data_IF_198597362627
#
_entry.id   IF_198597362627
#
_cell.length_a   1.000
_cell.length_b   1.000
_cell.length_c   1.000
_cell.angle_alpha   90.00
_cell.angle_beta   90.00
_cell.angle_gamma   90.00
#
_symmetry.space_group_name_H-M   'P 1'
#
loop_
_entity.id
_entity.type
_entity.pdbx_description
1 polymer ?
#
# COMPACT_ATOMS: atom_id res chain seq x y z
N UNK A 1 5.12 10.66 -13.93
CA UNK A 1 5.46 9.44 -13.93
C UNK A 1 6.38 9.01 -13.54
N UNK A 2 7.72 9.90 -14.32
CA UNK A 2 8.98 9.33 -14.03
C UNK A 2 9.58 9.63 -12.85
N UNK A 3 9.05 10.86 -12.19
CA UNK A 3 9.42 11.18 -10.49
C UNK A 3 8.89 9.87 -10.04
N UNK A 4 7.48 9.46 -10.22
CA UNK A 4 7.15 8.83 -9.03
C UNK A 4 8.14 7.54 -9.18
N UNK A 5 8.76 6.85 -10.86
CA UNK A 5 9.39 5.71 -10.93
C UNK A 5 10.57 5.75 -10.18
N UNK A 6 11.33 7.62 -10.01
CA UNK A 6 12.28 7.47 -9.44
C UNK A 6 12.13 7.56 -8.30
N UNK A 7 11.42 8.10 -7.52
CA UNK A 7 11.23 8.46 -6.02
C UNK A 7 11.21 6.92 -5.00
N UNK A 8 10.03 6.23 -6.01
CA UNK A 8 10.45 4.49 -5.81
C UNK A 8 11.75 3.96 -5.51
N UNK A 9 12.61 3.87 -7.11
CA UNK A 9 13.23 3.26 -7.03
C UNK A 9 14.52 3.48 -5.89
N UNK A 10 14.68 5.39 -5.60
CA UNK A 10 15.73 5.96 -4.71
C UNK A 10 15.00 5.47 -3.25
N UNK A 11 13.74 5.38 -2.88
CA UNK A 11 13.24 4.67 -1.81
C UNK A 11 13.97 3.13 -1.48
N UNK A 12 13.74 2.47 -2.94
CA UNK A 12 13.89 0.64 -2.71
C UNK A 12 15.50 0.91 -2.50
N UNK A 13 16.67 1.85 -3.23
CA UNK A 13 17.20 1.57 -3.25
C UNK A 13 18.11 1.95 -1.47
N UNK A 14 17.66 2.61 -1.22
CA UNK A 14 17.74 3.56 0.22
C UNK A 14 17.49 2.30 1.37
N UNK A 15 16.43 1.51 1.36
CA UNK A 15 16.04 0.85 2.12
C UNK A 15 16.93 -0.72 2.01
N UNK A 16 17.45 -0.95 0.56
CA UNK A 16 18.32 -2.25 0.76
C UNK A 16 19.77 -1.40 1.64
N UNK A 17 20.02 -0.14 0.96
CA UNK A 17 21.19 0.10 1.60
C UNK A 17 21.53 0.13 3.45
N UNK A 18 20.27 0.52 3.86
CA UNK A 18 20.08 0.61 5.59
C UNK A 18 19.78 -0.66 5.70
N UNK A 19 19.58 -1.81 5.40
CA UNK A 19 18.82 -2.93 5.48
C UNK A 19 20.34 -3.51 5.59
N UNK A 20 21.56 -3.39 4.64
CA UNK A 20 22.89 -3.44 4.44
C UNK A 20 23.58 -3.09 5.97
N UNK A 21 23.13 -1.77 6.32
CA UNK A 21 23.90 -1.11 6.70
C UNK A 21 23.40 -2.17 8.44
N UNK A 22 22.45 -2.63 8.70
CA UNK A 22 21.86 -2.95 9.69
C UNK A 22 22.45 -4.35 9.93
N UNK A 23 22.66 -4.59 9.03
CA UNK A 23 23.41 -6.18 8.70
C UNK A 23 24.33 -6.60 8.97
N UNK A 24 25.35 -5.48 8.53
CA UNK A 24 27.08 -5.08 8.65
C UNK A 24 26.94 -4.45 10.58
N UNK A 25 25.94 -3.98 11.21
CA UNK A 25 25.82 -3.47 12.24
C UNK A 25 25.98 -4.80 13.25
N UNK A 26 24.99 -5.59 12.97
CA UNK A 26 24.35 -6.33 13.97
C UNK A 26 24.42 -8.26 13.01
N UNK A 27 25.09 -8.14 11.81
CA UNK A 27 25.63 -9.42 11.08
C UNK A 27 27.10 -9.86 11.25
N UNK A 28 28.14 -8.11 11.32
CA UNK A 28 29.58 -8.54 11.72
C UNK A 28 29.99 -8.93 12.81
N UNK A 29 29.98 -9.97 13.04
CA UNK A 29 31.01 -10.51 14.06
C UNK A 29 31.46 -11.74 14.09
N UNK A 30 32.36 -12.30 13.16
CA UNK A 30 32.82 -13.23 13.34
C UNK A 30 34.12 -12.29 13.55
N UNK A 31 34.63 -12.22 15.04
CA UNK A 31 36.26 -12.09 15.29
C UNK A 31 36.18 -12.48 17.01
N UNK A 32 36.82 -13.28 17.28
CA UNK A 32 36.78 -13.89 18.30
C UNK A 32 36.83 -12.58 19.53
N UNK A 33 36.57 -13.10 20.41
CA UNK A 33 36.72 -12.23 22.30
C UNK A 33 35.40 -11.21 21.97
N UNK A 34 34.73 -11.62 23.58
CA UNK A 34 33.82 -10.38 24.15
C UNK A 34 32.28 -10.34 23.66
N UNK A 35 31.11 -11.56 24.45
CA UNK A 35 29.97 -11.02 25.01
C UNK A 35 28.98 -9.71 23.85
N UNK A 36 29.16 -9.30 23.17
CA UNK A 36 27.86 -8.62 22.75
C UNK A 36 27.62 -9.43 21.22
N UNK A 37 27.29 -10.58 21.12
CA UNK A 37 26.88 -10.84 20.00
C UNK A 37 25.47 -10.54 20.01
N UNK A 38 24.77 -10.21 18.61
CA UNK A 38 23.82 -9.98 18.26
C UNK A 38 22.85 -11.32 18.37
N UNK A 39 21.74 -10.84 18.99
CA UNK A 39 20.74 -11.92 19.42
C UNK A 39 20.15 -12.50 18.47
N UNK A 40 20.62 -13.75 17.67
CA UNK A 40 19.62 -14.17 16.68
C UNK A 40 18.43 -14.60 16.62
N UNK A 41 17.61 -14.25 18.00
CA UNK A 41 16.31 -13.84 18.02
C UNK A 41 15.80 -12.78 17.42
N UNK A 42 16.41 -11.36 17.58
CA UNK A 42 16.55 -10.06 16.65
C UNK A 42 16.82 -10.30 15.70
N UNK A 43 17.93 -10.81 15.50
CA UNK A 43 17.93 -10.73 13.79
C UNK A 43 16.79 -11.22 12.63
N UNK A 44 16.20 -12.56 13.84
CA UNK A 44 14.80 -12.60 12.83
C UNK A 44 14.01 -12.44 12.70
N UNK A 45 13.66 -11.70 14.37
CA UNK A 45 12.60 -10.53 14.24
C UNK A 45 12.72 -9.42 13.28
N UNK A 46 13.74 -9.11 13.07
CA UNK A 46 13.78 -7.81 12.25
C UNK A 46 13.89 -8.34 10.68
N UNK A 47 14.30 -9.59 10.47
CA UNK A 47 13.95 -10.43 9.01
C UNK A 47 12.83 -10.41 8.90
N UNK A 48 11.65 -10.59 9.56
CA UNK A 48 10.96 -11.34 9.55
C UNK A 48 9.57 -9.72 9.82
N UNK A 49 10.17 -8.73 10.63
CA UNK A 49 8.69 -7.36 10.73
C UNK A 49 9.54 -6.41 9.97
N UNK A 50 10.90 -6.16 9.05
CA UNK A 50 11.16 -5.19 7.99
C UNK A 50 10.62 -5.31 6.63
N UNK A 51 10.22 -6.29 6.30
CA UNK A 51 9.56 -6.47 5.07
C UNK A 51 7.90 -6.32 5.11
N UNK A 52 7.26 -6.44 6.55
CA UNK A 52 5.86 -6.14 6.77
C UNK A 52 5.58 -4.92 6.83
N UNK A 53 6.87 -4.14 7.40
CA UNK A 53 6.66 -2.35 7.90
C UNK A 53 6.89 -1.95 6.35
N UNK A 54 7.64 -2.26 5.43
CA UNK A 54 7.88 -2.15 3.97
C UNK A 54 6.58 -1.72 3.47
N UNK A 55 5.88 -3.47 3.41
CA UNK A 55 4.39 -3.31 2.75
C UNK A 55 3.33 -2.16 3.32
N UNK A 56 3.40 -2.20 4.60
CA UNK A 56 2.50 -1.43 5.25
C UNK A 56 3.29 0.30 4.63
N UNK A 57 4.21 0.43 4.81
CA UNK A 57 4.27 2.47 4.21
C UNK A 57 3.79 1.75 2.76
N UNK A 58 4.66 1.14 1.83
CA UNK A 58 3.53 1.16 0.11
C UNK A 58 2.15 1.10 0.38
N UNK A 59 1.45 0.49 1.30
CA UNK A 59 0.10 0.59 0.98
C UNK A 59 -0.35 1.92 1.77
N UNK A 60 0.05 2.67 2.60
CA UNK A 60 -0.32 4.02 3.07
C UNK A 60 -0.10 4.91 2.16
N UNK A 61 1.07 4.95 1.13
CA UNK A 61 1.53 5.46 0.02
C UNK A 61 0.49 5.14 -1.12
N UNK A 62 0.47 4.41 -1.74
CA UNK A 62 -0.87 3.95 -2.51
C UNK A 62 -2.39 4.78 -2.25
N UNK A 63 -2.63 4.44 -1.05
CA UNK A 63 -4.21 4.56 -0.42
C UNK A 63 -4.28 6.51 -0.70
N UNK A 64 -2.98 7.39 0.00
CA UNK A 64 -2.82 8.48 -0.07
C UNK A 64 -2.70 9.03 -1.46
N UNK A 65 -2.60 8.26 -2.31
CA UNK A 65 -2.57 8.80 -3.74
C UNK A 65 -3.91 8.67 -5.00
N UNK A 66 -4.52 7.48 -3.97
CA UNK A 66 -5.75 7.56 -4.46
C UNK A 66 -6.65 8.41 -3.86
N UNK A 67 -6.66 9.08 -2.79
CA UNK A 67 -7.51 9.99 -2.36
C UNK A 67 -7.38 11.47 -2.83
N UNK A 68 -5.86 11.59 -3.21
CA UNK A 68 -5.73 12.72 -4.18
C UNK A 68 -5.93 12.59 -5.47
N UNK A 69 -6.17 11.33 -6.02
CA UNK A 69 -7.13 11.21 -7.45
C UNK A 69 -8.31 11.95 -7.41
N UNK A 70 -8.90 11.13 -6.18
CA UNK A 70 -10.80 11.23 -6.04
C UNK A 70 -10.81 12.71 -5.98
N UNK A 71 -10.08 13.36 -5.03
CA UNK A 71 -9.81 14.90 -5.14
C UNK A 71 -9.72 16.42 -6.14
N UNK A 72 -8.97 15.29 -6.86
CA UNK A 72 -8.77 16.29 -8.12
C UNK A 72 -9.77 15.74 -8.87
N UNK A 73 -10.56 14.35 -9.42
CA UNK A 73 -11.35 13.93 -10.11
C UNK A 73 -12.95 14.69 -9.73
N UNK A 74 -12.89 15.03 -8.55
CA UNK A 74 -13.78 15.67 -7.85
C UNK A 74 -13.85 16.96 -8.48
N UNK A 75 -13.10 17.39 -8.06
CA UNK A 75 -12.20 18.94 -8.75
C UNK A 75 -12.91 19.53 -10.13
N UNK A 76 -12.46 18.67 -10.89
CA UNK A 76 -12.20 18.57 -12.29
C UNK A 76 -13.63 18.21 -12.78
N UNK A 77 -14.98 17.29 -12.27
CA UNK A 77 -16.32 17.20 -12.28
C UNK A 77 -17.01 18.32 -11.76
N UNK A 78 -16.57 19.08 -11.09
CA UNK A 78 -17.46 20.07 -10.69
C UNK A 78 -18.02 19.86 -8.99
N UNK A 79 -18.66 18.52 -9.16
CA UNK A 79 -19.17 18.07 -7.96
C UNK A 79 -18.34 16.68 -7.54
N UNK A 80 -18.57 16.53 -6.16
CA UNK A 80 -17.57 15.10 -5.71
C UNK A 80 -18.95 14.03 -5.85
N UNK A 81 -20.20 14.37 -5.58
CA UNK A 81 -20.70 12.95 -5.71
C UNK A 81 -20.81 12.27 -7.29
N UNK A 82 -21.02 13.28 -8.05
CA UNK A 82 -20.83 12.38 -9.11
C UNK A 82 -19.63 11.18 -9.31
N UNK A 83 -18.37 11.49 -8.87
CA UNK A 83 -17.60 10.43 -8.22
C UNK A 83 -18.04 9.27 -7.36
N UNK A 84 -18.54 9.77 -6.36
CA UNK A 84 -19.07 9.10 -5.23
C UNK A 84 -20.11 8.12 -5.60
N UNK A 85 -21.37 8.49 -6.34
CA UNK A 85 -22.01 7.68 -7.15
C UNK A 85 -21.57 6.68 -8.15
N UNK A 86 -20.63 7.55 -8.72
CA UNK A 86 -19.55 6.33 -9.59
C UNK A 86 -19.17 4.79 -9.23
N UNK A 87 -18.34 5.70 -8.16
CA UNK A 87 -17.89 4.57 -7.53
C UNK A 87 -18.69 3.46 -6.39
N UNK A 88 -19.99 3.85 -6.32
CA UNK A 88 -20.95 3.32 -5.81
C UNK A 88 -21.76 2.17 -6.12
N UNK A 89 -21.64 2.75 -7.35
CA UNK A 89 -22.15 1.73 -8.95
C UNK A 89 -21.28 0.82 -9.06
N UNK A 90 -20.03 1.27 -9.39
CA UNK A 90 -18.93 0.19 -9.59
C UNK A 90 -18.66 -0.63 -8.53
N UNK A 91 -19.08 -0.56 -7.32
CA UNK A 91 -19.09 -1.28 -6.26
C UNK A 91 -20.29 -2.34 -6.65
N UNK A 92 -21.07 -1.95 -6.64
CA UNK A 92 -22.26 -2.61 -6.87
C UNK A 92 -22.58 -3.46 -7.94
N UNK A 93 -21.77 -3.35 -8.84
CA UNK A 93 -21.44 -4.53 -10.09
C UNK A 93 -20.66 -5.21 -9.52
N UNK A 94 -19.22 -4.81 -9.08
CA UNK A 94 -18.00 -5.60 -8.84
C UNK A 94 -18.93 -6.75 -7.96
N UNK A 95 -20.16 -6.78 -7.17
CA UNK A 95 -20.46 -7.76 -5.88
C UNK A 95 -21.32 -8.42 -6.73
N UNK A 96 -21.78 -7.75 -7.86
CA UNK A 96 -22.71 -8.83 -8.57
C UNK A 96 -22.32 -9.72 -9.66
N UNK A 97 -21.45 -9.29 -10.39
CA UNK A 97 -20.65 -9.80 -11.44
C UNK A 97 -19.26 -10.16 -11.06
N UNK A 98 -18.47 -10.83 -10.12
CA UNK A 98 -17.79 -11.24 -9.68
C UNK A 98 -16.54 -11.66 -11.01
N UNK A 99 -15.24 -11.16 -10.92
CA UNK A 99 -14.06 -11.87 -12.00
C UNK A 99 -13.57 -12.72 -11.45
N UNK A 100 -13.91 -14.44 -12.53
CA UNK A 100 -13.29 -14.99 -12.19
C UNK A 100 -11.69 -15.28 -11.92
N UNK A 101 -11.22 -14.42 -12.65
CA UNK A 101 -9.86 -14.51 -12.77
C UNK A 101 -9.05 -13.87 -12.34
N UNK A 102 -9.45 -12.77 -10.79
CA UNK A 102 -8.84 -11.41 -10.43
C UNK A 102 -7.50 -12.43 -9.70
N UNK A 103 -6.65 -11.51 -9.72
CA UNK A 103 -5.33 -11.59 -8.88
C UNK A 103 -4.86 -10.24 -8.40
N UNK A 104 -4.25 -10.83 -7.40
CA UNK A 104 -3.56 -9.70 -6.49
C UNK A 104 -2.67 -8.74 -7.35
N UNK A 105 -1.88 -9.70 -8.26
CA UNK A 105 -0.97 -8.99 -8.84
C UNK A 105 -1.32 -7.70 -9.98
N UNK A 106 -2.77 -7.92 -9.84
CA UNK A 106 -3.66 -6.99 -11.31
C UNK A 106 -4.65 -5.93 -10.32
N UNK A 107 -4.57 -6.23 -9.50
CA UNK A 107 -5.24 -5.26 -8.33
C UNK A 107 -5.13 -3.95 -8.42
N UNK A 108 -4.16 -3.15 -8.68
CA UNK A 108 -3.48 -1.86 -9.06
C UNK A 108 -4.26 -1.44 -10.89
N UNK A 109 -5.26 -1.95 -11.11
CA UNK A 109 -5.29 -1.81 -12.26
C UNK A 109 -6.79 -1.76 -12.29
N UNK A 110 -7.08 -2.23 -11.45
CA UNK A 110 -9.04 -1.57 -11.18
C UNK A 110 -9.15 -0.42 -10.55
N UNK A 111 -9.91 0.06 -10.62
CA UNK A 111 -10.26 1.52 -9.81
C UNK A 111 -11.56 0.79 -8.32
N UNK A 112 -11.87 -0.32 -7.94
CA UNK A 112 -12.43 -0.73 -7.27
C UNK A 112 -11.75 -2.28 -6.95
N UNK A 113 -11.32 -2.93 -6.07
CA UNK A 113 -11.03 -3.98 -5.84
C UNK A 113 -11.96 -5.02 -6.43
N UNK A 114 -11.56 -5.55 -7.30
CA UNK A 114 -12.71 -7.10 -7.65
C UNK A 114 -12.22 -8.22 -6.59
N UNK A 115 -11.10 -8.34 -5.70
CA UNK A 115 -10.71 -9.14 -4.73
C UNK A 115 -12.08 -8.81 -3.30
N UNK A 116 -12.93 -7.84 -3.49
CA UNK A 116 -13.68 -7.40 -2.17
C UNK A 116 -14.54 -8.30 -1.89
N UNK A 117 -14.46 -9.21 -0.88
CA UNK A 117 -15.10 -10.23 -0.61
C UNK A 117 -14.79 -11.05 0.48
N UNK A 118 -13.33 -10.63 1.04
CA UNK A 118 -12.72 -11.51 1.89
C UNK A 118 -12.07 -10.83 3.07
N UNK A 119 -12.43 -10.81 4.13
CA UNK A 119 -12.18 -9.23 5.20
C UNK A 119 -10.82 -10.09 5.31
N UNK A 120 -9.82 -10.89 5.33
CA UNK A 120 -8.77 -10.66 5.22
C UNK A 120 -7.57 -9.98 4.47
N UNK A 121 -8.42 -10.29 2.92
CA UNK A 121 -7.77 -9.12 1.43
C UNK A 121 -7.88 -7.84 1.53
N UNK A 122 -8.46 -7.56 2.89
CA UNK A 122 -8.79 -5.96 2.72
C UNK A 122 -8.32 -5.30 3.60
N UNK A 123 -7.03 -6.33 4.03
CA UNK A 123 -6.20 -5.85 5.11
C UNK A 123 -5.06 -5.50 4.40
N UNK A 124 -4.72 -6.20 3.23
CA UNK A 124 -3.45 -6.58 2.65
C UNK A 124 -4.16 -5.43 1.56
N UNK A 125 -4.91 -5.47 0.63
CA UNK A 125 -5.52 -4.72 -0.18
C UNK A 125 -5.23 -3.15 -0.44
N UNK A 126 -3.60 -2.78 -1.41
CA UNK A 126 -3.27 -1.78 -1.95
C UNK A 126 -4.16 -0.10 -2.03
N UNK A 127 -5.52 -0.95 -2.09
CA UNK A 127 -6.44 0.16 -1.99
C UNK A 127 -7.40 0.29 -1.12
N UNK A 128 -7.96 2.08 -0.45
CA UNK A 128 -8.77 2.18 0.33
C UNK A 128 -9.80 1.57 0.23
N UNK A 129 -10.30 1.10 0.97
CA UNK A 129 -12.30 0.74 1.10
C UNK A 129 -12.75 1.87 0.50
N UNK A 130 -13.72 1.08 -0.98
CA UNK A 130 -14.39 2.35 -1.67
C UNK A 130 -15.60 3.11 -0.99
N UNK A 131 -16.15 2.39 0.53
CA UNK A 131 -16.95 3.00 1.72
C UNK A 131 -16.33 4.60 1.97
N UNK A 132 -15.30 4.55 2.34
CA UNK A 132 -13.85 5.34 3.35
C UNK A 132 -14.07 6.42 1.85
N UNK A 133 -13.73 5.92 0.50
CA UNK A 133 -13.85 7.07 -0.29
C UNK A 133 -14.40 7.63 -0.60
N UNK A 134 -16.05 6.65 -0.62
CA UNK A 134 -17.13 7.60 -1.06
C UNK A 134 -17.43 8.74 0.26
N UNK A 135 -17.29 8.43 1.57
CA UNK A 135 -17.82 9.29 2.44
C UNK A 135 -16.46 10.20 2.76
N UNK A 136 -15.16 10.44 2.44
CA UNK A 136 -14.31 11.71 2.14
C UNK A 136 -15.07 12.64 0.65
N UNK A 137 -15.00 11.96 -0.53
CA UNK A 137 -16.51 12.50 -1.31
C UNK A 137 -17.25 13.33 -0.96
N UNK A 138 -18.09 12.49 -0.23
CA UNK A 138 -19.82 13.39 0.42
C UNK A 138 -19.11 14.09 1.53
N UNK A 139 -18.17 14.14 2.48
CA UNK A 139 -17.29 15.63 3.15
C UNK A 139 -16.79 16.35 2.49
N UNK A 140 -16.53 16.82 1.40
CA UNK A 140 -15.79 17.86 -0.17
C UNK A 140 -16.88 18.83 -0.32
N UNK A 141 -16.41 19.63 0.35
CA UNK A 141 -17.77 21.27 0.12
C UNK A 141 -16.45 21.99 -1.21
N UNK A 142 -16.89 22.44 -2.23
CA UNK A 142 -16.46 23.30 -3.33
C UNK A 142 -17.22 24.75 -3.12
#
# INVERSE_FOLDING_TARGET
MISTVAATMAGAITFLANMARWAAIFGGGRRDDDRDGANPLALILVAVLAPIAAMLVQMAISRTREYKADEFGARVSGNPLYLANALRKLESYSRRIPMPNASPATENMFIVSPLAGNKLANLFSTHPATADRIKKLEEMSF
#
